data_IF_908395203745
#
_entry.id   IF_908395203745
#
_cell.length_a   1.000
_cell.length_b   1.000
_cell.length_c   1.000
_cell.angle_alpha   90.00
_cell.angle_beta   90.00
_cell.angle_gamma   90.00
#
_symmetry.space_group_name_H-M   'P 1'
#
loop_
_entity.id
_entity.type
_entity.pdbx_description
1 polymer ?
#
# COMPACT_ATOMS: atom_id res chain seq x y z
N UNK A 1 -21.79 34.54 18.64
CA UNK A 1 -21.81 33.55 19.56
C UNK A 1 -22.45 32.68 19.30
N UNK A 2 -23.53 32.63 18.67
CA UNK A 2 -24.03 31.16 18.44
C UNK A 2 -23.70 30.30 17.06
N UNK A 3 -22.92 31.40 16.51
CA UNK A 3 -22.75 30.31 15.23
C UNK A 3 -21.17 29.36 15.68
N UNK A 4 -20.36 29.74 16.54
CA UNK A 4 -18.93 29.26 16.71
C UNK A 4 -19.64 27.42 17.59
N UNK A 5 -20.58 27.13 18.33
CA UNK A 5 -21.36 26.70 19.66
C UNK A 5 -22.26 25.47 18.20
N UNK A 6 -22.34 25.58 17.33
CA UNK A 6 -23.31 25.22 16.56
C UNK A 6 -22.02 24.02 15.58
N UNK A 7 -21.18 25.11 14.78
CA UNK A 7 -19.78 24.66 14.43
C UNK A 7 -19.05 23.58 15.18
N UNK A 8 -18.69 23.92 17.02
CA UNK A 8 -18.58 22.73 17.29
C UNK A 8 -19.03 21.50 18.08
N UNK A 9 -20.56 21.61 17.59
CA UNK A 9 -21.10 20.28 17.86
C UNK A 9 -20.83 19.79 16.21
N UNK A 10 -21.50 20.16 15.09
CA UNK A 10 -20.61 19.43 14.04
C UNK A 10 -19.45 18.45 14.28
N UNK A 11 -18.45 19.28 14.54
CA UNK A 11 -16.84 18.50 14.76
C UNK A 11 -16.74 17.94 15.71
N UNK A 12 -17.80 17.87 16.87
CA UNK A 12 -16.75 16.81 18.01
C UNK A 12 -18.01 15.48 17.71
N UNK A 13 -19.07 15.81 16.93
CA UNK A 13 -19.91 14.73 16.50
C UNK A 13 -19.26 13.73 14.74
N UNK A 14 -18.20 14.61 14.63
CA UNK A 14 -17.70 13.81 12.93
C UNK A 14 -16.43 13.06 13.50
N UNK A 15 -16.01 13.82 14.97
CA UNK A 15 -14.68 12.95 14.93
C UNK A 15 -14.77 12.01 16.01
N UNK A 16 -16.43 12.14 16.75
CA UNK A 16 -16.63 10.89 17.63
C UNK A 16 -17.02 10.10 16.45
N UNK A 17 -17.91 9.84 15.23
CA UNK A 17 -17.55 9.31 14.52
C UNK A 17 -17.22 8.74 13.86
N UNK A 18 -16.07 9.08 13.31
CA UNK A 18 -14.61 8.26 12.70
C UNK A 18 -13.88 7.37 13.45
N UNK A 19 -13.40 7.78 15.27
CA UNK A 19 -13.54 6.98 15.74
C UNK A 19 -14.37 5.89 16.03
N UNK A 20 -15.21 5.75 16.13
CA UNK A 20 -16.48 4.78 16.47
C UNK A 20 -16.17 3.86 15.34
N UNK A 21 -16.27 4.41 13.75
CA UNK A 21 -16.16 3.81 12.76
C UNK A 21 -14.26 3.39 12.86
N UNK A 22 -13.27 3.47 12.96
CA UNK A 22 -12.29 3.08 13.20
C UNK A 22 -11.96 1.75 14.49
N UNK A 23 -12.89 2.07 15.27
CA UNK A 23 -12.67 1.15 16.33
C UNK A 23 -13.21 0.46 16.46
N UNK A 24 -14.77 0.46 15.63
CA UNK A 24 -15.68 -0.45 15.41
C UNK A 24 -15.28 -2.10 15.11
N UNK A 25 -14.44 -2.37 13.88
CA UNK A 25 -13.92 -3.94 13.97
C UNK A 25 -13.52 -4.30 14.91
N UNK A 26 -12.90 -4.10 16.00
CA UNK A 26 -12.17 -4.11 16.88
C UNK A 26 -13.31 -5.39 18.18
N UNK A 27 -14.72 -5.01 17.57
CA UNK A 27 -15.51 -5.61 18.28
C UNK A 27 -15.89 -7.05 18.02
N UNK A 28 -15.58 -7.00 16.58
CA UNK A 28 -15.86 -8.54 15.88
C UNK A 28 -14.30 -9.27 15.45
N UNK A 29 -13.15 -9.31 15.44
CA UNK A 29 -12.01 -9.43 14.77
C UNK A 29 -10.95 -9.13 15.83
N UNK A 30 -10.02 -10.09 15.57
CA UNK A 30 -8.86 -10.28 16.27
C UNK A 30 -7.96 -9.03 16.29
N UNK A 31 -7.58 -8.72 17.29
CA UNK A 31 -6.48 -7.64 17.42
C UNK A 31 -5.32 -8.02 16.74
N UNK A 32 -4.91 -9.11 16.20
CA UNK A 32 -3.45 -9.35 15.60
C UNK A 32 -3.86 -9.11 13.27
N UNK A 33 -5.46 -9.33 13.54
CA UNK A 33 -6.27 -9.23 12.16
C UNK A 33 -6.18 -7.62 11.39
N UNK A 34 -6.81 -6.98 12.64
CA UNK A 34 -7.15 -5.79 13.01
C UNK A 34 -6.09 -4.98 12.27
N UNK A 35 -4.57 -4.87 13.14
CA UNK A 35 -3.39 -4.77 12.97
C UNK A 35 -2.46 -5.37 11.41
N UNK A 36 -2.84 -6.26 11.27
CA UNK A 36 -2.45 -6.79 9.75
C UNK A 36 -2.82 -5.88 8.60
N UNK A 37 -4.60 -5.69 9.02
CA UNK A 37 -5.22 -4.73 7.62
C UNK A 37 -4.74 -3.40 7.85
N UNK A 38 -4.41 -3.07 9.29
CA UNK A 38 -4.15 -1.58 8.89
C UNK A 38 -3.08 -1.13 8.75
N UNK A 39 -1.75 -1.80 9.05
CA UNK A 39 -0.54 -1.82 8.17
C UNK A 39 -0.73 -1.99 6.52
N UNK A 40 -1.68 -2.96 6.06
CA UNK A 40 -1.45 -3.65 4.94
C UNK A 40 -2.49 -2.44 4.23
N UNK A 41 -3.29 -1.72 5.05
CA UNK A 41 -3.87 -0.59 4.32
C UNK A 41 -2.91 0.65 3.99
N UNK A 42 -2.02 1.04 4.83
CA UNK A 42 -1.20 2.12 5.79
C UNK A 42 -0.20 1.72 4.17
N UNK A 43 0.25 0.42 3.96
CA UNK A 43 1.65 0.05 2.94
C UNK A 43 0.79 0.22 1.78
N UNK A 44 -0.49 0.32 1.23
CA UNK A 44 -1.02 0.27 -0.09
C UNK A 44 -1.32 1.71 -0.11
N UNK A 45 -2.10 2.83 0.88
CA UNK A 45 -2.07 4.25 0.56
C UNK A 45 -0.88 4.77 0.29
N UNK A 46 0.46 4.52 1.08
CA UNK A 46 1.73 5.24 0.59
C UNK A 46 2.56 4.47 -0.69
N UNK A 47 2.06 3.52 -1.57
CA UNK A 47 2.35 3.15 -2.83
C UNK A 47 1.61 3.83 -3.75
N UNK A 48 0.17 4.44 -3.12
CA UNK A 48 -0.56 4.85 -4.14
C UNK A 48 -0.34 6.29 -3.90
N UNK A 49 0.41 6.99 -3.07
CA UNK A 49 0.69 8.10 -2.99
C UNK A 49 1.94 8.76 -3.25
N UNK A 50 3.27 7.71 -3.21
CA UNK A 50 4.62 7.33 -3.68
C UNK A 50 4.25 7.60 -5.40
N UNK A 51 2.96 6.78 -5.95
CA UNK A 51 2.84 6.58 -7.60
C UNK A 51 2.16 8.60 -7.73
N UNK A 52 1.34 8.83 -6.77
CA UNK A 52 0.93 9.91 -7.35
C UNK A 52 1.80 11.19 -7.19
N UNK A 53 2.79 10.95 -6.10
CA UNK A 53 3.48 12.04 -6.05
C UNK A 53 4.25 12.10 -6.92
N UNK A 54 5.07 10.85 -7.53
CA UNK A 54 5.99 10.53 -8.69
C UNK A 54 5.03 11.26 -10.02
N UNK A 55 4.18 10.99 -10.10
CA UNK A 55 3.26 11.24 -10.95
C UNK A 55 3.39 13.21 -11.45
N UNK A 56 2.88 13.46 -10.60
CA UNK A 56 2.90 15.14 -10.51
C UNK A 56 4.36 15.37 -10.46
N UNK A 57 5.37 15.20 -9.62
CA UNK A 57 6.58 16.01 -10.00
C UNK A 57 6.94 15.61 -11.13
N UNK A 58 6.97 14.56 -12.25
CA UNK A 58 7.26 13.81 -13.52
C UNK A 58 6.32 15.82 -14.46
N UNK A 59 5.20 15.72 -14.00
CA UNK A 59 4.27 16.58 -14.96
C UNK A 59 4.50 18.15 -14.44
N UNK A 60 5.31 18.23 -13.14
CA UNK A 60 5.50 19.73 -12.55
C UNK A 60 6.87 20.41 -13.44
N UNK A 61 7.84 19.02 -14.28
CA UNK A 61 9.24 19.42 -14.38
C UNK A 61 9.35 19.30 -16.06
N UNK A 62 8.80 17.95 -16.45
CA UNK A 62 8.65 17.71 -17.95
C UNK A 62 7.76 17.78 -19.41
N UNK A 63 6.77 18.25 -19.00
CA UNK A 63 5.64 18.75 -19.89
C UNK A 63 5.43 17.55 -20.85
N UNK A 64 5.68 16.51 -20.55
CA UNK A 64 5.17 15.21 -21.50
C UNK A 64 5.05 14.19 -20.71
N UNK A 65 3.97 13.80 -21.33
CA UNK A 65 3.03 12.60 -20.52
C UNK A 65 4.19 11.06 -21.13
N UNK A 66 4.93 10.61 -20.47
CA UNK A 66 5.93 9.43 -20.39
C UNK A 66 5.54 8.19 -19.65
N UNK A 67 4.73 7.13 -20.03
CA UNK A 67 4.21 5.69 -19.53
C UNK A 67 5.69 4.89 -19.30
N UNK A 68 6.33 4.65 -19.81
CA UNK A 68 7.43 4.11 -19.26
C UNK A 68 7.87 3.35 -18.03
N UNK A 69 7.91 4.91 -17.48
CA UNK A 69 8.10 4.66 -15.60
C UNK A 69 6.56 3.88 -15.38
N UNK A 70 5.20 3.94 -15.45
CA UNK A 70 4.02 3.51 -14.78
C UNK A 70 4.12 1.59 -15.58
N UNK A 71 4.64 1.44 -16.84
CA UNK A 71 4.73 -0.17 -17.27
C UNK A 71 5.83 -0.70 -16.28
N UNK A 72 6.90 -0.02 -16.11
CA UNK A 72 8.09 -0.68 -15.37
C UNK A 72 7.69 -1.47 -13.82
N UNK A 73 7.32 -0.15 -13.23
CA UNK A 73 6.38 -0.26 -11.63
C UNK A 73 5.07 -1.50 -12.09
N UNK A 74 4.04 -1.36 -12.90
CA UNK A 74 2.93 -2.89 -13.05
C UNK A 74 3.78 -4.15 -12.97
N UNK A 75 5.20 -4.10 -14.28
CA UNK A 75 5.84 -5.25 -14.54
C UNK A 75 6.16 -5.78 -13.16
N UNK A 76 6.68 -4.74 -12.65
CA UNK A 76 7.54 -5.50 -11.08
C UNK A 76 6.71 -6.14 -10.33
N UNK A 77 5.94 -5.09 -9.98
CA UNK A 77 4.45 -5.68 -8.92
C UNK A 77 3.87 -7.27 -9.24
N UNK A 78 3.58 -7.62 -10.72
CA UNK A 78 3.25 -8.16 -11.24
C UNK A 78 3.94 -9.57 -11.13
N UNK A 79 5.38 -9.43 -11.49
CA UNK A 79 6.15 -10.16 -10.66
C UNK A 79 6.69 -11.08 -9.63
N UNK A 80 6.45 -9.65 -8.45
CA UNK A 80 6.54 -9.94 -7.42
C UNK A 80 5.58 -10.99 -6.72
N UNK A 81 4.05 -10.28 -7.41
CA UNK A 81 3.04 -11.43 -6.75
C UNK A 81 3.07 -12.89 -7.90
N UNK A 82 3.75 -12.71 -8.66
CA UNK A 82 3.75 -14.03 -9.21
C UNK A 82 4.89 -14.93 -8.45
N UNK A 83 5.92 -14.56 -7.76
CA UNK A 83 6.66 -15.07 -7.02
C UNK A 83 5.97 -15.90 -6.09
N UNK A 84 5.33 -15.13 -5.05
CA UNK A 84 4.43 -15.37 -3.85
C UNK A 84 3.59 -15.95 -4.03
N UNK A 85 2.78 -16.33 -5.59
CA UNK A 85 1.79 -17.38 -6.19
C UNK A 85 2.96 -18.68 -6.08
N UNK A 86 3.85 -18.59 -6.64
CA UNK A 86 4.45 -19.41 -6.86
C UNK A 86 5.40 -20.77 -5.54
N UNK A 87 5.47 -19.79 -4.69
CA UNK A 87 5.77 -20.46 -3.24
C UNK A 87 4.96 -19.75 -2.22
N UNK A 88 3.63 -20.35 -2.35
CA UNK A 88 2.76 -20.25 -1.74
C UNK A 88 2.94 -20.83 -0.21
N UNK A 89 3.29 -22.05 -0.32
CA UNK A 89 3.98 -22.80 0.21
C UNK A 89 4.17 -22.39 1.70
N UNK A 90 5.19 -21.46 1.15
CA UNK A 90 6.66 -20.49 2.01
C UNK A 90 5.91 -19.29 2.86
N UNK A 91 5.04 -18.91 2.31
CA UNK A 91 4.31 -17.57 2.60
C UNK A 91 3.41 -18.28 3.63
N UNK A 92 2.66 -19.12 3.38
CA UNK A 92 1.92 -19.72 4.36
C UNK A 92 2.40 -20.22 6.09
N UNK A 93 3.77 -20.68 5.75
CA UNK A 93 4.35 -20.81 7.06
C UNK A 93 4.81 -19.67 7.93
N UNK A 94 4.00 -20.47 9.52
CA UNK A 94 4.42 -19.29 10.32
C UNK A 94 5.73 -18.93 10.94
N UNK A 95 6.94 -19.69 9.95
CA UNK A 95 8.27 -19.18 10.25
C UNK A 95 8.42 -17.69 9.59
N UNK A 96 8.88 -16.39 10.53
CA UNK A 96 9.06 -15.40 10.16
C UNK A 96 10.35 -15.33 9.56
N UNK A 97 11.70 -16.04 9.57
CA UNK A 97 12.78 -16.53 8.28
C UNK A 97 11.92 -16.47 7.11
N UNK A 98 10.80 -17.35 6.76
CA UNK A 98 11.04 -17.70 5.49
C UNK A 98 9.98 -16.83 4.48
N UNK A 99 9.11 -16.32 5.45
CA UNK A 99 8.56 -15.04 5.10
C UNK A 99 9.24 -13.76 4.60
N UNK A 100 10.03 -13.42 5.34
CA UNK A 100 11.12 -12.41 4.90
C UNK A 100 12.45 -12.31 3.65
N UNK A 101 12.91 -14.28 4.03
CA UNK A 101 13.31 -14.55 2.53
C UNK A 101 12.67 -14.14 1.20
N UNK A 102 11.16 -14.92 1.52
CA UNK A 102 10.66 -14.69 -0.18
C UNK A 102 10.53 -13.36 -0.30
N UNK A 103 9.86 -12.53 0.73
CA UNK A 103 9.87 -10.76 0.53
C UNK A 103 10.76 -10.45 -0.48
N UNK A 104 12.84 -10.42 0.21
CA UNK A 104 13.74 -10.10 -0.40
C UNK A 104 13.96 -11.31 -1.67
N UNK A 105 13.50 -12.41 -2.37
CA UNK A 105 13.26 -13.69 -3.38
C UNK A 105 12.53 -12.55 -4.09
N UNK A 106 11.23 -12.13 -3.96
CA UNK A 106 10.07 -11.29 -5.06
C UNK A 106 10.96 -9.97 -5.07
N UNK A 107 11.45 -9.08 -4.73
CA UNK A 107 12.17 -8.39 -4.73
C UNK A 107 13.10 -8.32 -6.00
N UNK A 108 14.31 -8.98 -5.65
CA UNK A 108 15.23 -9.95 -6.75
C UNK A 108 14.81 -10.13 -7.70
N UNK A 109 13.54 -11.01 -7.54
CA UNK A 109 13.20 -11.61 -8.95
C UNK A 109 12.68 -9.83 -9.81
N UNK A 110 12.15 -9.20 -8.84
CA UNK A 110 11.06 -8.28 -9.99
C UNK A 110 12.55 -7.14 -10.31
N UNK A 111 13.47 -7.08 -9.81
CA UNK A 111 14.86 -5.86 -10.31
C UNK A 111 15.52 -6.85 -10.84
N UNK A 112 15.50 -7.89 -10.98
CA UNK A 112 15.84 -8.97 -12.42
C UNK A 112 15.27 -8.95 -13.98
N UNK A 113 14.13 -9.22 -14.24
CA UNK A 113 12.95 -9.34 -15.00
C UNK A 113 12.74 -7.90 -15.30
N UNK A 114 12.28 -6.19 -14.31
CA UNK A 114 12.41 -5.55 -15.04
C UNK A 114 13.48 -4.76 -15.45
N UNK A 115 14.51 -5.11 -14.69
CA UNK A 115 15.83 -4.56 -15.73
C UNK A 115 16.31 -5.05 -16.96
N UNK A 116 15.90 -6.51 -17.24
CA UNK A 116 15.99 -6.90 -18.73
C UNK A 116 14.94 -6.55 -19.65
N UNK A 117 13.77 -6.53 -18.85
CA UNK A 117 13.11 -5.73 -19.91
C UNK A 117 13.12 -4.53 -20.18
N UNK A 118 13.71 -3.58 -19.42
CA UNK A 118 14.06 -2.08 -19.84
C UNK A 118 15.27 -1.76 -20.57
N UNK A 119 15.87 -2.97 -21.13
CA UNK A 119 17.48 -3.28 -21.74
C UNK A 119 17.09 -3.01 -23.40
N UNK A 120 15.60 -3.71 -23.30
CA UNK A 120 15.09 -4.29 -24.80
C UNK A 120 14.15 -3.22 -25.36
#
# INVERSE_FOLDING_TARGET
MAQTIFRRWGREFAIAGAIVLYLLPLLGMDIRTYLTLTIAGLAMGMMLFLVASGLSLIFGLMDVINFAHGVCFAYGAYVAFSVFKYLNSWVETDSLFQNFSIFFIAIIAAIIVVGILGII
#
